data_IF_369383685506
#
_entry.id   IF_369383685506
#
_cell.length_a   1.000
_cell.length_b   1.000
_cell.length_c   1.000
_cell.angle_alpha   90.00
_cell.angle_beta   90.00
_cell.angle_gamma   90.00
#
_symmetry.space_group_name_H-M   'P 1'
#
loop_
_entity.id
_entity.type
_entity.pdbx_description
1 polymer ?
#
# COMPACT_ATOMS: atom_id res chain seq x y z
N UNK A 1 16.86 -8.74 5.87
CA UNK A 1 14.99 -8.96 5.17
C UNK A 1 15.19 -8.49 4.41
N UNK A 2 14.75 -9.61 3.04
CA UNK A 2 14.91 -8.79 1.77
C UNK A 2 13.56 -8.02 1.76
N UNK A 3 13.84 -6.66 1.00
CA UNK A 3 12.42 -5.82 1.14
C UNK A 3 11.54 -6.87 -0.08
N UNK A 4 10.42 -6.28 0.41
CA UNK A 4 8.89 -7.21 -0.65
C UNK A 4 8.47 -8.71 -0.14
N UNK A 5 8.43 -8.62 1.29
CA UNK A 5 8.00 -9.73 1.96
C UNK A 5 6.22 -9.73 2.50
N UNK A 6 5.88 -8.23 2.29
CA UNK A 6 4.33 -8.58 2.66
C UNK A 6 3.97 -8.56 0.88
N UNK A 7 3.14 -9.50 0.53
CA UNK A 7 2.64 -9.38 -1.05
C UNK A 7 1.03 -9.41 -0.79
N UNK A 8 0.39 -8.05 -1.66
CA UNK A 8 -0.57 -7.65 -1.47
C UNK A 8 -1.08 -7.99 -2.70
N UNK A 9 -2.26 -9.15 -3.05
CA UNK A 9 -3.42 -9.09 -4.06
C UNK A 9 -4.19 -7.73 -4.31
N UNK A 10 -4.24 -6.62 -5.24
CA UNK A 10 -5.32 -5.51 -4.95
C UNK A 10 -6.32 -6.24 -6.11
N UNK A 11 -7.56 -5.74 -5.81
CA UNK A 11 -8.69 -5.67 -6.43
C UNK A 11 -9.48 -4.61 -6.81
N UNK A 12 -10.26 -4.75 -7.81
CA UNK A 12 -11.17 -3.51 -8.44
C UNK A 12 -12.91 -3.90 -8.39
N UNK A 13 -13.81 -3.23 -8.29
CA UNK A 13 -14.85 -3.14 -8.44
C UNK A 13 -15.14 -1.79 -9.02
N UNK A 14 -14.78 -1.99 -10.57
CA UNK A 14 -15.22 -0.89 -11.66
C UNK A 14 -16.92 -0.68 -11.98
N UNK A 15 -17.61 0.62 -12.14
CA UNK A 15 -19.06 0.76 -12.12
C UNK A 15 -18.78 2.06 -12.89
N UNK A 16 -18.27 2.91 -13.62
CA UNK A 16 -18.80 3.34 -14.66
C UNK A 16 -16.95 4.21 -15.54
N UNK A 17 -16.29 3.21 -16.15
CA UNK A 17 -16.83 2.31 -16.84
C UNK A 17 -17.02 1.15 -16.36
N UNK A 18 -18.11 0.05 -16.52
CA UNK A 18 -17.58 -0.66 -15.83
C UNK A 18 -16.29 -1.76 -16.83
N UNK A 19 -16.04 -3.00 -16.12
CA UNK A 19 -15.18 -3.94 -16.28
C UNK A 19 -15.55 -5.51 -15.78
N UNK A 20 -14.66 -5.99 -16.95
CA UNK A 20 -14.87 -7.37 -16.21
C UNK A 20 -16.32 -8.21 -16.04
N UNK A 21 -16.51 -9.06 -15.49
CA UNK A 21 -18.06 -9.71 -15.23
C UNK A 21 -18.70 -8.72 -14.06
N UNK A 22 -20.31 -8.97 -14.48
CA UNK A 22 -21.01 -8.13 -13.57
C UNK A 22 -21.23 -8.77 -12.24
N UNK A 23 -20.58 -10.06 -11.98
CA UNK A 23 -20.58 -10.67 -10.70
C UNK A 23 -19.16 -10.94 -9.98
N UNK A 24 -18.37 -10.32 -10.40
CA UNK A 24 -16.91 -10.73 -10.06
C UNK A 24 -16.15 -9.56 -9.79
N UNK A 25 -15.10 -9.22 -8.68
CA UNK A 25 -14.01 -8.54 -9.20
C UNK A 25 -13.26 -8.50 -10.12
N UNK A 26 -12.26 -7.46 -10.15
CA UNK A 26 -11.43 -7.96 -11.24
C UNK A 26 -9.51 -7.44 -10.61
N UNK A 27 -8.48 -8.13 -11.49
CA UNK A 27 -7.15 -8.00 -10.80
C UNK A 27 -6.97 -6.36 -11.19
N UNK A 28 -6.39 -5.42 -10.20
CA UNK A 28 -5.84 -4.43 -10.48
C UNK A 28 -4.17 -4.46 -10.09
N UNK A 29 -3.25 -5.55 -9.14
CA UNK A 29 -2.90 -5.89 -9.07
C UNK A 29 -1.73 -6.93 -8.21
N UNK A 30 -0.45 -7.20 -8.31
CA UNK A 30 0.36 -7.74 -7.47
C UNK A 30 1.47 -7.70 -6.79
N UNK A 31 1.73 -6.95 -5.49
CA UNK A 31 2.31 -5.67 -5.44
C UNK A 31 3.48 -6.04 -3.88
N UNK A 32 4.94 -6.31 -4.14
CA UNK A 32 5.80 -7.01 -3.09
C UNK A 32 5.93 -5.61 -2.15
N UNK A 33 5.06 -5.57 -1.03
CA UNK A 33 5.54 -4.36 0.01
C UNK A 33 6.47 -4.88 0.86
N UNK A 34 7.25 -4.08 1.34
CA UNK A 34 7.72 -4.18 2.32
C UNK A 34 7.40 -4.16 3.62
N UNK A 35 7.42 -5.52 4.94
CA UNK A 35 6.99 -5.65 5.83
C UNK A 35 6.62 -4.53 7.03
N UNK A 36 7.06 -3.52 6.83
CA UNK A 36 6.97 -2.22 7.47
C UNK A 36 5.99 -1.14 6.20
N UNK A 37 5.16 -1.32 5.83
CA UNK A 37 3.99 -1.13 4.73
C UNK A 37 4.40 0.15 3.77
N UNK A 38 6.22 0.19 3.52
CA UNK A 38 6.59 0.54 2.80
C UNK A 38 6.62 0.00 1.34
N UNK A 39 6.95 0.63 0.17
CA UNK A 39 7.02 -0.52 -1.23
C UNK A 39 8.50 0.30 -1.79
N UNK A 40 8.65 -0.73 -2.40
CA UNK A 40 10.02 -0.29 -3.96
C UNK A 40 8.68 -0.03 -5.20
N UNK A 41 9.42 0.43 -5.98
CA UNK A 41 9.18 0.34 -7.47
C UNK A 41 10.28 0.37 -8.54
N UNK A 42 9.91 -0.13 -9.79
CA UNK A 42 10.82 0.58 -10.72
C UNK A 42 12.06 -0.44 -11.17
N UNK A 43 12.45 -1.14 -9.74
CA UNK A 43 13.40 -1.97 -8.94
C UNK A 43 14.56 -2.12 -10.38
N UNK A 44 14.00 -2.58 -11.48
CA UNK A 44 14.91 -3.22 -12.68
C UNK A 44 14.20 -2.71 -13.95
N UNK A 45 14.95 -1.37 -14.23
CA UNK A 45 14.92 -0.64 -15.96
C UNK A 45 15.37 -1.96 -16.82
N UNK A 46 16.19 -2.36 -16.70
CA UNK A 46 16.32 -3.77 -17.94
C UNK A 46 15.50 -4.82 -17.59
N UNK A 47 14.17 -5.02 -17.09
CA UNK A 47 13.22 -6.01 -17.26
C UNK A 47 11.99 -5.28 -17.33
N UNK A 48 11.82 -4.23 -17.97
CA UNK A 48 10.46 -3.50 -18.34
C UNK A 48 10.36 -3.88 -19.46
N UNK A 49 9.27 -4.47 -19.62
CA UNK A 49 8.58 -4.84 -21.09
C UNK A 49 7.55 -4.17 -21.53
N UNK A 50 7.41 -4.00 -23.11
CA UNK A 50 6.24 -3.55 -24.00
C UNK A 50 5.86 -4.26 -25.00
N UNK A 51 5.43 -5.39 -24.34
CA UNK A 51 4.78 -6.79 -25.24
C UNK A 51 4.49 -8.13 -24.33
N UNK A 52 4.29 -7.52 -22.73
CA UNK A 52 3.61 -8.64 -22.10
C UNK A 52 2.29 -9.35 -22.00
N UNK A 53 1.56 -9.13 -23.76
CA UNK A 53 0.61 -10.00 -23.88
C UNK A 53 1.43 -10.96 -25.46
N UNK A 54 2.30 -10.21 -26.09
CA UNK A 54 3.02 -11.68 -26.85
C UNK A 54 3.88 -12.38 -26.20
N UNK A 55 4.98 -12.00 -24.70
CA UNK A 55 4.92 -12.59 -23.91
C UNK A 55 4.25 -13.93 -23.14
N UNK A 56 2.82 -13.64 -22.70
CA UNK A 56 2.16 -14.40 -22.20
C UNK A 56 1.58 -15.24 -23.50
N UNK A 57 1.33 -15.05 -24.12
CA UNK A 57 1.03 -15.26 -25.50
C UNK A 57 1.24 -16.61 -26.09
N UNK A 58 3.01 -16.70 -25.91
CA UNK A 58 3.78 -17.76 -26.17
C UNK A 58 3.95 -18.49 -24.66
N UNK A 59 4.11 -17.48 -23.30
CA UNK A 59 4.69 -19.01 -22.18
C UNK A 59 3.64 -19.11 -21.30
N UNK A 60 2.33 -18.43 -21.67
CA UNK A 60 1.13 -18.48 -20.32
C UNK A 60 -0.55 -18.34 -21.08
N UNK A 61 -0.53 -18.64 -22.10
CA UNK A 61 -1.63 -18.17 -22.82
C UNK A 61 -3.22 -18.50 -22.25
N UNK A 62 -3.23 -19.77 -21.43
CA UNK A 62 -3.94 -19.81 -20.31
C UNK A 62 -4.59 -18.40 -19.09
N UNK A 63 -3.13 -18.10 -18.97
CA UNK A 63 -3.01 -16.35 -17.87
C UNK A 63 -3.51 -15.52 -18.74
N UNK A 64 -3.03 -15.35 -19.73
CA UNK A 64 -3.38 -13.91 -20.75
C UNK A 64 -5.12 -14.07 -21.01
N UNK A 65 -5.54 -15.34 -21.18
CA UNK A 65 -6.87 -15.18 -21.69
C UNK A 65 -8.32 -15.31 -20.30
N UNK A 66 -7.44 -15.36 -19.27
CA UNK A 66 -8.10 -14.80 -17.66
C UNK A 66 -8.21 -13.35 -17.83
N UNK A 67 -6.57 -12.76 -18.12
CA UNK A 67 -6.10 -11.14 -17.79
C UNK A 67 -7.20 -10.67 -18.52
N UNK A 68 -7.24 -11.04 -19.87
CA UNK A 68 -8.48 -10.56 -20.90
C UNK A 68 -10.02 -10.08 -20.44
N UNK A 69 -9.93 -10.90 -19.33
CA UNK A 69 -11.76 -11.59 -18.90
C UNK A 69 -10.91 -10.91 -17.62
N UNK A 70 -10.17 -10.71 -16.77
CA UNK A 70 -10.20 -10.51 -14.85
C UNK A 70 -9.31 -9.27 -14.85
N UNK A 71 -8.33 -8.74 -15.82
CA UNK A 71 -7.68 -7.74 -15.27
C UNK A 71 -7.53 -6.95 -16.50
N UNK A 72 -8.60 -5.65 -16.14
CA UNK A 72 -8.72 -4.61 -17.39
C UNK A 72 -8.13 -3.41 -16.93
N UNK A 73 -7.99 -2.75 -18.04
CA UNK A 73 -8.03 -0.97 -17.89
C UNK A 73 -9.20 -1.02 -17.96
N UNK A 74 -9.59 0.17 -17.29
CA UNK A 74 -11.00 0.93 -17.35
C UNK A 74 -10.89 1.89 -18.39
N UNK A 75 -10.06 2.20 -19.32
CA UNK A 75 -9.87 2.73 -20.73
C UNK A 75 -9.76 1.64 -21.69
N UNK A 76 -9.48 0.33 -21.28
CA UNK A 76 -9.41 -0.43 -22.57
C UNK A 76 -8.09 -0.45 -23.14
N UNK A 77 -7.04 0.14 -22.21
CA UNK A 77 -5.53 -0.18 -22.31
C UNK A 77 -4.65 -0.71 -21.95
N UNK A 78 -5.61 -2.49 -21.36
CA UNK A 78 -4.87 -3.23 -20.94
C UNK A 78 -3.48 -3.28 -20.93
N UNK A 79 -3.03 -3.56 -22.73
CA UNK A 79 -1.54 -3.97 -22.33
C UNK A 79 -0.52 -2.75 -21.46
N UNK A 80 -0.68 -1.80 -22.02
CA UNK A 80 -0.04 -0.75 -21.27
C UNK A 80 -0.36 -0.58 -19.69
N UNK A 81 -1.36 -1.33 -19.72
CA UNK A 81 -1.80 -1.58 -17.60
C UNK A 81 -0.67 -2.40 -17.45
N UNK A 82 -0.67 -3.82 -18.05
CA UNK A 82 -0.11 -4.77 -17.64
C UNK A 82 1.26 -4.47 -17.91
N UNK A 83 2.48 -3.93 -18.64
CA UNK A 83 3.42 -3.41 -19.10
C UNK A 83 3.57 -2.31 -17.40
N UNK A 84 2.83 -1.66 -17.15
CA UNK A 84 2.82 -0.70 -15.45
C UNK A 84 2.86 -1.74 -14.59
N UNK A 85 2.49 -2.79 -14.31
CA UNK A 85 2.35 -3.50 -13.31
C UNK A 85 3.70 -4.36 -12.97
N UNK A 86 3.84 -4.70 -14.39
CA UNK A 86 5.42 -5.82 -13.93
C UNK A 86 5.95 -4.46 -14.05
N UNK A 87 6.54 -3.71 -14.74
CA UNK A 87 7.21 -2.97 -14.25
C UNK A 87 7.84 -2.00 -13.03
N UNK A 88 6.32 -1.82 -12.50
CA UNK A 88 6.42 -1.03 -11.30
C UNK A 88 6.73 -2.18 -10.18
N UNK A 89 6.14 -3.04 -10.40
CA UNK A 89 5.73 -3.89 -9.21
C UNK A 89 6.31 -5.18 -9.56
N UNK A 90 6.35 -6.12 -10.21
CA UNK A 90 6.96 -7.18 -10.76
C UNK A 90 8.34 -7.02 -10.92
N UNK A 91 9.32 -6.40 -11.44
CA UNK A 91 10.24 -5.95 -11.06
C UNK A 91 10.97 -6.19 -9.88
N UNK A 92 10.25 -5.63 -8.99
CA UNK A 92 10.62 -5.94 -7.73
C UNK A 92 10.47 -6.97 -6.34
N UNK A 93 9.70 -7.91 -7.10
CA UNK A 93 9.88 -9.70 -6.78
C UNK A 93 11.41 -10.12 -6.56
N UNK A 94 11.97 -9.83 -5.65
CA UNK A 94 13.09 -10.61 -5.68
C UNK A 94 13.17 -12.15 -6.06
N UNK A 95 12.44 -13.07 -5.65
CA UNK A 95 12.36 -14.18 -5.96
C UNK A 95 12.01 -14.61 -7.54
N UNK A 96 11.83 -13.57 -8.65
CA UNK A 96 11.29 -13.74 -9.65
C UNK A 96 12.67 -12.96 -10.59
N UNK A 97 13.82 -13.12 -9.88
CA UNK A 97 14.76 -12.60 -10.66
C UNK A 97 15.43 -13.64 -11.34
N UNK A 98 16.56 -13.45 -12.52
CA UNK A 98 16.31 -14.54 -13.61
C UNK A 98 17.68 -15.29 -12.77
N UNK A 99 18.40 -15.11 -11.72
CA UNK A 99 19.44 -15.95 -11.17
C UNK A 99 18.85 -16.88 -10.70
N UNK A 100 17.93 -16.75 -10.16
CA UNK A 100 17.08 -17.48 -9.18
C UNK A 100 16.21 -19.00 -10.16
N UNK A 101 16.63 -19.12 -11.13
CA UNK A 101 16.22 -19.73 -12.60
C UNK A 101 17.27 -20.89 -12.83
N UNK A 102 17.12 -22.41 -12.58
CA UNK A 102 17.87 -22.81 -12.82
C UNK A 102 17.79 -23.43 -14.27
N UNK A 103 17.27 -23.15 -15.01
CA UNK A 103 17.13 -23.02 -16.44
C UNK A 103 16.33 -21.54 -17.30
N UNK A 104 16.71 -20.89 -16.60
CA UNK A 104 16.20 -19.45 -17.39
C UNK A 104 15.88 -18.97 -18.84
N UNK A 105 14.99 -18.90 -19.51
CA UNK A 105 14.35 -18.23 -20.71
C UNK A 105 14.12 -17.18 -20.42
N UNK A 106 14.67 -16.07 -21.47
CA UNK A 106 14.29 -14.47 -21.48
C UNK A 106 12.61 -14.76 -20.92
N UNK A 107 12.03 -13.48 -20.44
CA UNK A 107 10.71 -13.46 -19.39
C UNK A 107 10.29 -14.73 -18.99
N UNK A 108 10.74 -15.68 -18.85
CA UNK A 108 9.94 -16.40 -17.66
C UNK A 108 9.22 -15.84 -16.84
N UNK A 109 10.43 -14.42 -15.91
CA UNK A 109 9.66 -14.15 -15.00
C UNK A 109 7.99 -13.48 -14.93
N UNK A 110 7.94 -12.96 -16.29
CA UNK A 110 6.75 -12.31 -16.86
C UNK A 110 5.82 -13.15 -16.63
N UNK A 111 6.03 -14.16 -17.08
CA UNK A 111 4.54 -15.30 -17.18
C UNK A 111 4.63 -15.41 -15.68
N UNK A 112 5.47 -15.88 -15.07
CA UNK A 112 5.09 -16.25 -13.75
C UNK A 112 4.75 -15.37 -12.30
N UNK A 113 5.11 -13.95 -12.66
CA UNK A 113 4.33 -12.66 -12.10
C UNK A 113 2.71 -12.96 -12.33
N UNK A 114 2.41 -12.80 -13.86
CA UNK A 114 1.06 -12.92 -13.86
C UNK A 114 0.64 -14.00 -13.86
N UNK A 115 0.81 -14.97 -13.48
CA UNK A 115 0.32 -16.39 -13.76
C UNK A 115 -0.12 -16.84 -12.18
N UNK A 116 1.09 -15.89 -11.55
CA UNK A 116 0.93 -16.06 -9.90
C UNK A 116 -0.32 -15.59 -9.46
N UNK A 117 -0.24 -14.15 -9.53
CA UNK A 117 -1.37 -12.75 -9.19
C UNK A 117 -2.80 -13.28 -9.85
N UNK A 118 -2.75 -14.10 -11.36
CA UNK A 118 -4.02 -14.93 -11.39
C UNK A 118 -4.25 -15.92 -10.58
N UNK A 119 -3.35 -16.76 -10.06
CA UNK A 119 -3.63 -17.72 -9.56
C UNK A 119 -4.13 -17.48 -8.11
N UNK A 120 -3.60 -16.94 -7.51
CA UNK A 120 -4.02 -16.03 -6.26
C UNK A 120 -4.87 -15.30 -6.31
N UNK A 121 -5.73 -14.39 -7.68
CA UNK A 121 -7.10 -14.28 -7.50
C UNK A 121 -8.30 -15.30 -7.47
N UNK A 122 -7.90 -16.48 -8.43
CA UNK A 122 -9.19 -17.35 -8.19
C UNK A 122 -9.52 -17.86 -6.74
N UNK A 123 -8.95 -17.30 -6.11
CA UNK A 123 -8.85 -18.28 -4.72
C UNK A 123 -9.49 -17.44 -3.67
N UNK A 124 -9.46 -15.89 -4.13
CA UNK A 124 -10.13 -14.71 -3.16
C UNK A 124 -11.48 -14.32 -3.88
N UNK A 125 -12.40 -15.19 -4.18
CA UNK A 125 -13.77 -15.03 -5.09
C UNK A 125 -14.53 -13.88 -3.83
N UNK A 126 -13.94 -12.57 -4.02
CA UNK A 126 -14.44 -11.54 -3.31
C UNK A 126 -16.22 -11.34 -3.12
N UNK A 127 -16.50 -11.31 -4.72
CA UNK A 127 -17.65 -11.42 -4.85
C UNK A 127 -19.00 -11.89 -4.18
N UNK A 128 -18.70 -13.14 -4.25
CA UNK A 128 -19.28 -14.65 -3.58
C UNK A 128 -19.47 -14.32 -2.30
N UNK A 129 -17.95 -13.76 -1.36
CA UNK A 129 -18.29 -13.81 0.05
C UNK A 129 -18.75 -12.32 -0.01
N UNK A 130 -18.90 -11.43 -0.43
CA UNK A 130 -20.22 -10.55 -0.31
C UNK A 130 -21.25 -10.56 -0.71
N UNK A 131 -21.92 -11.22 -1.61
CA UNK A 131 -22.93 -11.57 -1.86
C UNK A 131 -23.79 -12.91 -1.02
N UNK A 132 -22.81 -13.38 -0.35
CA UNK A 132 -23.37 -14.73 0.68
C UNK A 132 -23.79 -14.48 1.97
N UNK A 133 -23.17 -13.23 2.14
CA UNK A 133 -23.66 -11.48 3.14
C UNK A 133 -24.42 -10.97 2.84
N UNK A 134 -25.24 -11.19 1.67
CA UNK A 134 -26.23 -10.12 1.71
C UNK A 134 -25.93 -9.15 1.02
N UNK A 135 -24.44 -8.82 0.70
CA UNK A 135 -24.18 -7.61 0.48
C UNK A 135 -24.07 -7.84 -1.33
N UNK A 136 -24.47 -7.27 -2.15
CA UNK A 136 -24.55 -7.29 -3.45
C UNK A 136 -24.75 -6.32 -4.26
N UNK A 137 -24.45 -5.77 -5.06
CA UNK A 137 -24.47 -4.23 -5.64
C UNK A 137 -25.93 -3.54 -6.28
N UNK A 138 -26.27 -2.39 -5.50
CA UNK A 138 -27.63 -1.92 -5.51
C UNK A 138 -27.62 -0.19 -6.40
N UNK A 139 -28.57 0.03 -6.74
CA UNK A 139 -28.71 1.75 -7.10
C UNK A 139 -29.17 2.03 -5.83
N UNK A 140 -29.46 1.78 -4.72
CA UNK A 140 -30.38 1.97 -3.76
C UNK A 140 -30.46 1.31 -2.39
N UNK A 141 -29.53 0.67 -2.18
CA UNK A 141 -29.42 -0.24 -1.00
C UNK A 141 -27.83 0.37 -0.82
N UNK A 142 -27.48 1.15 0.60
CA UNK A 142 -26.02 1.22 0.93
C UNK A 142 -25.59 0.35 1.88
N UNK A 143 -24.07 -0.09 2.13
CA UNK A 143 -23.89 -0.39 3.34
C UNK A 143 -22.29 0.10 4.03
N UNK A 144 -21.80 -0.23 5.16
CA UNK A 144 -20.98 0.52 5.57
C UNK A 144 -19.78 0.36 4.91
N UNK A 145 -18.89 0.75 4.94
CA UNK A 145 -17.42 0.10 4.98
C UNK A 145 -16.80 -1.16 6.01
N UNK A 146 -17.33 -0.70 7.44
CA UNK A 146 -17.39 -1.82 8.74
C UNK A 146 -17.96 -3.55 8.05
N UNK A 147 -19.00 -3.37 7.44
CA UNK A 147 -19.81 -4.50 7.12
C UNK A 147 -19.01 -5.13 5.91
N UNK A 148 -18.34 -4.70 5.06
CA UNK A 148 -17.69 -4.76 4.11
C UNK A 148 -16.43 -5.77 4.61
N UNK A 149 -15.57 -4.69 5.48
CA UNK A 149 -14.49 -5.19 6.01
C UNK A 149 -14.41 -6.73 6.83
N UNK A 150 -15.87 -6.62 7.86
CA UNK A 150 -16.07 -7.94 8.42
C UNK A 150 -15.97 -9.42 7.58
N UNK A 151 -17.15 -9.20 6.20
CA UNK A 151 -17.05 -10.03 5.46
C UNK A 151 -15.55 -10.77 4.90
N UNK A 152 -15.22 -9.62 4.49
CA UNK A 152 -13.74 -10.02 3.80
C UNK A 152 -12.52 -10.53 4.56
N UNK A 153 -12.43 -9.71 5.76
CA UNK A 153 -11.52 -10.15 7.28
C UNK A 153 -11.77 -11.60 7.49
N UNK A 154 -13.22 -12.15 7.48
CA UNK A 154 -13.40 -13.19 7.84
C UNK A 154 -12.99 -14.64 7.24
N UNK A 155 -13.40 -13.99 5.91
CA UNK A 155 -13.00 -15.00 4.84
C UNK A 155 -11.71 -14.99 4.29
N UNK A 156 -10.71 -14.24 4.28
CA UNK A 156 -9.54 -13.57 4.01
C UNK A 156 -8.51 -14.29 5.40
N UNK A 157 -8.84 -14.06 6.64
CA UNK A 157 -8.37 -14.16 7.52
C UNK A 157 -7.49 -13.33 8.36
N UNK A 158 -7.13 -12.47 7.54
CA UNK A 158 -6.56 -11.26 7.84
C UNK A 158 -7.43 -9.96 6.99
N UNK A 159 -7.04 -8.52 8.62
CA UNK A 159 -7.55 -7.42 7.42
C UNK A 159 -7.62 -6.66 6.37
N UNK A 160 -8.64 -7.04 5.66
CA UNK A 160 -8.79 -6.37 4.25
C UNK A 160 -9.11 -5.37 4.11
N UNK A 161 -8.07 -4.28 3.50
CA UNK A 161 -7.96 -2.91 3.21
C UNK A 161 -8.81 -2.51 2.05
N UNK A 162 -10.21 -1.74 2.32
CA UNK A 162 -11.40 -1.41 1.32
C UNK A 162 -11.26 0.25 1.20
N UNK A 163 -10.66 0.58 0.11
CA UNK A 163 -10.87 2.25 -0.46
C UNK A 163 -11.88 2.25 -1.58
N UNK A 164 -13.05 3.25 -1.14
CA UNK A 164 -14.11 3.93 -1.79
C UNK A 164 -13.07 4.94 -3.02
N UNK A 165 -12.40 4.76 -4.20
CA UNK A 165 -11.63 5.77 -4.82
C UNK A 165 -13.33 6.84 -5.25
N UNK A 166 -13.00 7.82 -4.95
CA UNK A 166 -14.47 9.13 -5.06
C UNK A 166 -13.79 9.98 -6.03
N UNK A 167 -14.80 9.71 -7.17
CA UNK A 167 -15.16 11.17 -8.18
C UNK A 167 -15.08 12.64 -7.44
N UNK A 168 -13.52 12.81 -8.10
CA UNK A 168 -13.32 14.18 -7.94
C UNK A 168 -13.57 14.84 -9.67
N UNK A 169 -15.06 15.66 -9.03
CA UNK A 169 -15.82 16.27 -10.18
C UNK A 169 -16.08 15.89 -11.58
N UNK A 170 -16.63 14.56 -11.52
CA UNK A 170 -17.22 14.11 -13.07
C UNK A 170 -16.27 13.65 -13.81
N UNK A 171 -15.17 13.42 -13.42
CA UNK A 171 -13.57 13.15 -14.18
C UNK A 171 -12.89 12.03 -13.45
N UNK A 172 -13.22 10.91 -13.88
CA UNK A 172 -12.62 9.35 -13.42
C UNK A 172 -13.76 8.52 -13.42
N UNK A 173 -12.87 7.14 -13.20
CA UNK A 173 -13.54 5.78 -13.19
C UNK A 173 -14.53 5.46 -11.56
N UNK A 174 -15.55 5.41 -11.81
CA UNK A 174 -16.42 4.68 -10.17
C UNK A 174 -16.29 3.69 -10.23
N UNK A 175 -15.15 3.55 -8.93
CA UNK A 175 -14.57 2.21 -8.14
C UNK A 175 -14.08 2.45 -6.93
N UNK A 176 -14.16 0.83 -6.50
CA UNK A 176 -13.63 0.22 -5.22
C UNK A 176 -12.64 -0.64 -4.92
N UNK A 177 -11.61 0.01 -4.44
CA UNK A 177 -10.44 -0.61 -4.60
C UNK A 177 -10.13 -1.76 -3.17
N UNK A 178 -9.77 -3.09 -3.47
CA UNK A 178 -9.72 -4.12 -2.18
C UNK A 178 -8.37 -4.57 -2.09
N UNK A 179 -7.62 -4.19 -1.09
CA UNK A 179 -6.16 -4.57 -1.00
C UNK A 179 -6.34 -5.83 0.19
N UNK A 180 -5.54 -7.28 -0.41
CA UNK A 180 -5.51 -8.08 0.14
C UNK A 180 -4.53 -9.00 0.73
N UNK A 181 -3.81 -8.66 1.76
CA UNK A 181 -2.29 -8.62 2.78
C UNK A 181 -2.53 -10.61 2.29
N UNK A 182 -0.97 -11.39 2.40
CA UNK A 182 -0.45 -12.04 2.98
C UNK A 182 0.73 -12.18 3.76
N UNK A 183 0.72 -11.77 4.79
CA UNK A 183 2.07 -11.88 5.73
C UNK A 183 2.53 -13.43 6.13
N UNK A 184 3.89 -13.62 5.78
CA UNK A 184 4.25 -14.67 6.50
C UNK A 184 3.81 -15.99 5.55
N UNK A 185 3.14 -16.22 4.82
CA UNK A 185 3.49 -17.33 3.71
C UNK A 185 4.58 -17.08 2.86
N UNK A 186 5.34 -17.40 2.71
CA UNK A 186 6.60 -17.50 1.77
C UNK A 186 5.95 -18.05 0.56
N UNK A 187 5.65 -17.53 -0.44
CA UNK A 187 5.28 -17.78 -1.74
C UNK A 187 6.26 -18.82 -1.95
N UNK A 188 5.81 -19.91 -2.09
CA UNK A 188 6.83 -21.22 -2.58
C UNK A 188 6.71 -20.94 -4.21
N UNK A 189 7.44 -20.52 -4.27
CA UNK A 189 8.18 -20.48 -5.92
C UNK A 189 8.87 -22.04 -5.42
N UNK A 190 8.49 -23.09 -6.53
CA UNK A 190 9.37 -24.34 -6.63
C UNK A 190 10.56 -23.91 -6.33
N UNK A 191 11.55 -22.59 -6.59
CA UNK A 191 12.64 -21.91 -7.50
C UNK A 191 13.46 -22.39 -6.02
N UNK A 192 14.34 -23.62 -6.11
CA UNK A 192 15.29 -23.74 -4.79
C UNK A 192 16.62 -23.03 -4.88
N UNK A 193 16.46 -21.95 -4.15
CA UNK A 193 17.94 -21.24 -3.75
C UNK A 193 19.53 -22.13 -4.05
N UNK A 194 20.34 -21.72 -5.29
CA UNK A 194 21.40 -22.50 -4.94
C UNK A 194 22.05 -21.37 -3.94
N UNK A 195 22.90 -22.50 -2.94
CA UNK A 195 23.26 -21.79 -1.68
C UNK A 195 24.46 -20.80 -2.36
N UNK A 196 24.69 -19.80 -1.89
CA UNK A 196 26.09 -19.09 -2.11
C UNK A 196 26.58 -18.62 -0.96
N UNK A 197 27.43 -18.98 -1.02
CA UNK A 197 28.66 -19.65 0.19
C UNK A 197 29.26 -17.67 0.47
N UNK A 198 28.98 -16.97 1.14
CA UNK A 198 29.84 -16.06 1.72
C UNK A 198 30.50 -16.41 3.38
N UNK A 199 32.10 -16.08 3.39
CA UNK A 199 32.98 -16.50 3.81
C UNK A 199 32.67 -15.21 5.58
N UNK A 200 32.70 -16.43 6.55
CA UNK A 200 33.45 -15.94 7.92
C UNK A 200 33.92 -14.87 8.23
N UNK A 201 33.47 -14.08 8.72
CA UNK A 201 33.99 -12.39 9.21
C UNK A 201 32.80 -12.54 10.81
N UNK A 202 32.91 -12.42 11.54
CA UNK A 202 31.95 -12.17 13.00
C UNK A 202 31.11 -11.01 13.37
N UNK A 203 29.95 -11.26 12.91
CA UNK A 203 28.85 -10.27 13.66
C UNK A 203 29.03 -11.03 14.89
N UNK A 204 28.79 -9.63 15.90
CA UNK A 204 28.63 -10.08 17.65
C UNK A 204 27.47 -10.58 17.90
N UNK A 205 26.65 -11.35 18.47
CA UNK A 205 25.46 -11.89 18.77
C UNK A 205 24.65 -10.67 19.33
N UNK A 206 22.71 -10.55 18.25
CA UNK A 206 21.70 -10.36 18.82
C UNK A 206 22.01 -9.40 20.43
N UNK A 207 21.40 -8.33 19.22
CA UNK A 207 19.66 -7.53 20.52
C UNK A 207 18.73 -8.21 19.49
N UNK A 208 17.94 -9.01 20.14
CA UNK A 208 16.60 -9.27 19.61
C UNK A 208 15.63 -7.89 19.13
N UNK A 209 15.27 -7.55 18.29
CA UNK A 209 13.96 -6.37 17.61
C UNK A 209 13.07 -6.46 18.04
N UNK A 210 12.38 -6.84 19.18
CA UNK A 210 11.31 -7.23 19.87
C UNK A 210 10.35 -6.17 18.77
N UNK A 211 9.75 -6.62 17.31
CA UNK A 211 9.12 -5.50 16.69
C UNK A 211 7.51 -5.26 17.40
N UNK A 212 7.09 -3.88 17.75
CA UNK A 212 6.03 -4.01 18.61
C UNK A 212 5.18 -3.93 17.78
N UNK A 213 4.39 -5.09 17.50
CA UNK A 213 2.91 -4.80 16.87
C UNK A 213 2.05 -3.92 17.99
N UNK A 214 2.09 -2.57 17.39
CA UNK A 214 1.23 -1.56 18.31
C UNK A 214 0.18 -1.76 18.19
N UNK A 215 -0.52 -2.13 19.20
CA UNK A 215 -2.13 -2.49 19.30
C UNK A 215 -2.88 -1.20 19.19
N UNK A 216 -3.85 -0.74 18.10
CA UNK A 216 -4.82 0.38 17.89
C UNK A 216 -4.56 1.31 19.16
N UNK A 217 -4.27 2.59 19.51
CA UNK A 217 -3.90 3.47 20.96
C UNK A 217 -2.59 4.36 20.79
N UNK A 218 -2.48 4.76 21.97
CA UNK A 218 -1.55 5.90 22.14
C UNK A 218 -0.34 5.51 21.84
N UNK A 219 0.05 5.99 20.50
CA UNK A 219 2.01 6.45 19.96
C UNK A 219 2.99 7.14 21.65
N UNK A 220 4.10 6.50 21.60
CA UNK A 220 4.78 6.96 23.00
C UNK A 220 6.05 6.95 22.05
N UNK A 221 7.09 7.74 22.86
CA UNK A 221 8.40 7.84 22.64
C UNK A 221 8.83 8.79 21.47
N UNK A 222 9.64 8.80 21.24
CA UNK A 222 11.01 9.19 19.98
C UNK A 222 10.51 8.48 18.68
N UNK A 223 10.69 9.38 17.52
CA UNK A 223 10.80 8.42 15.80
C UNK A 223 9.90 9.89 15.03
N UNK A 224 10.42 9.58 13.93
CA UNK A 224 10.01 10.00 12.71
C UNK A 224 8.62 9.70 12.19
N UNK A 225 8.07 11.27 11.57
CA UNK A 225 7.01 10.43 10.97
C UNK A 225 7.00 10.89 9.64
N UNK A 226 6.50 10.33 8.50
CA UNK A 226 6.88 9.42 7.60
C UNK A 226 5.26 10.02 6.70
N UNK A 227 5.43 10.02 5.50
CA UNK A 227 4.27 10.44 4.12
C UNK A 227 4.10 9.39 3.29
N UNK A 228 3.01 8.91 2.97
CA UNK A 228 2.48 7.62 2.09
C UNK A 228 2.24 9.04 0.99
N UNK A 229 2.46 8.84 -0.70
CA UNK A 229 3.32 7.70 -1.33
C UNK A 229 4.71 7.69 -1.13
N UNK A 230 5.64 9.24 -0.90
CA UNK A 230 6.53 9.72 -0.31
C UNK A 230 6.83 10.87 0.18
N UNK A 231 8.06 11.08 0.81
CA UNK A 231 8.58 12.56 1.69
C UNK A 231 8.11 12.21 3.32
N UNK A 232 8.26 12.99 4.11
CA UNK A 232 8.26 13.22 5.51
C UNK A 232 8.01 14.33 5.87
N UNK A 233 7.62 14.35 7.29
CA UNK A 233 7.24 15.36 7.76
C UNK A 233 8.43 15.95 9.08
N UNK A 234 8.72 17.50 8.32
CA UNK A 234 9.69 18.33 9.20
C UNK A 234 9.42 18.44 10.00
N UNK A 235 10.67 19.93 10.94
CA UNK A 235 10.18 19.81 12.55
C UNK A 235 9.05 21.07 12.27
N UNK A 236 8.09 21.62 11.17
CA UNK A 236 7.86 22.60 11.79
C UNK A 236 6.24 22.04 11.34
N UNK A 237 6.22 20.72 11.45
CA UNK A 237 4.52 20.02 10.82
C UNK A 237 4.38 20.31 9.16
N UNK A 238 5.25 20.08 8.58
CA UNK A 238 4.84 20.21 7.05
C UNK A 238 5.52 18.80 6.36
N UNK A 239 5.14 18.50 5.27
CA UNK A 239 5.51 17.89 4.39
C UNK A 239 6.58 17.98 3.46
N UNK A 240 7.98 17.37 3.26
CA UNK A 240 8.74 17.41 2.48
C UNK A 240 9.21 16.37 2.07
N UNK A 241 9.17 16.53 0.38
CA UNK A 241 9.73 15.07 -0.19
C UNK A 241 11.40 15.04 -0.93
N UNK A 242 12.02 15.82 -0.83
CA UNK A 242 12.88 16.29 -1.06
C UNK A 242 14.00 14.86 -0.79
N UNK A 243 15.30 15.10 -0.88
CA UNK A 243 16.56 14.22 0.19
C UNK A 243 16.63 15.01 0.98
N UNK A 244 16.81 14.66 2.42
CA UNK A 244 17.24 15.24 3.25
C UNK A 244 16.82 14.31 4.84
N UNK A 245 17.07 14.94 5.94
CA UNK A 245 16.66 14.61 7.57
C UNK A 245 15.07 14.50 8.06
N UNK A 246 14.47 13.23 7.59
CA UNK A 246 13.18 13.78 8.65
C UNK A 246 13.71 14.37 10.31
N UNK A 247 12.57 15.25 10.65
CA UNK A 247 12.77 15.79 11.91
C UNK A 247 12.31 14.80 13.14
N UNK A 248 12.66 14.62 14.38
CA UNK A 248 12.63 14.02 15.28
C UNK A 248 11.31 14.56 15.65
N UNK A 249 10.29 13.77 16.39
CA UNK A 249 9.48 14.28 17.06
C UNK A 249 8.86 12.99 17.99
N UNK A 250 8.47 14.01 19.37
CA UNK A 250 8.32 13.04 20.17
C UNK A 250 6.22 12.72 20.43
N UNK A 251 5.98 11.45 20.36
CA UNK A 251 4.85 11.23 21.03
C UNK A 251 4.87 10.82 22.69
N UNK A 252 3.67 11.40 22.95
CA UNK A 252 3.36 11.79 24.34
C UNK A 252 1.98 11.15 24.66
N UNK A 253 1.85 9.47 25.37
CA UNK A 253 -0.14 9.22 25.52
C UNK A 253 -0.60 10.41 26.44
N UNK A 254 -1.56 10.20 26.06
CA UNK A 254 -2.20 11.26 27.03
C UNK A 254 -3.42 10.23 28.00
N UNK A 255 -4.05 10.47 28.80
CA UNK A 255 -4.60 10.04 30.22
C UNK A 255 -5.73 8.89 29.45
N UNK A 256 -6.16 9.08 28.08
CA UNK A 256 -6.93 8.11 27.75
C UNK A 256 -6.48 6.79 27.07
N UNK A 257 -5.40 6.91 27.23
CA UNK A 257 -4.51 5.17 26.53
C UNK A 257 -4.56 5.15 25.24
N UNK A 258 -5.78 6.33 23.98
CA UNK A 258 -5.96 5.94 23.11
C UNK A 258 -5.62 7.12 22.02
N UNK A 259 -4.84 8.34 22.64
CA UNK A 259 -4.71 9.64 21.69
C UNK A 259 -3.15 9.66 22.11
N UNK A 260 -2.19 10.62 21.69
CA UNK A 260 -1.03 11.40 22.30
C UNK A 260 -0.81 12.28 21.31
N UNK A 261 -0.64 13.63 21.86
CA UNK A 261 0.67 14.77 22.05
C UNK A 261 1.98 14.23 21.06
N UNK A 262 1.51 15.29 19.76
CA UNK A 262 3.08 15.10 19.13
C UNK A 262 3.77 16.61 19.34
N UNK A 263 5.21 16.77 19.88
CA UNK A 263 5.77 17.44 20.11
C UNK A 263 7.30 17.55 18.59
N UNK A 264 7.90 18.48 18.17
CA UNK A 264 9.39 18.76 17.90
C UNK A 264 10.02 19.75 18.63
N UNK A 265 11.61 19.70 17.96
CA UNK A 265 12.34 20.74 18.19
C UNK A 265 11.80 22.23 17.91
N UNK A 266 10.77 22.48 17.41
CA UNK A 266 9.78 23.67 17.35
C UNK A 266 8.56 24.19 18.15
N UNK A 267 7.98 23.10 18.53
CA UNK A 267 7.40 23.26 19.53
C UNK A 267 6.15 22.00 19.82
N UNK A 268 5.15 21.78 20.91
CA UNK A 268 3.90 21.21 20.22
C UNK A 268 3.38 21.07 18.36
N UNK A 269 2.21 19.76 18.31
CA UNK A 269 2.12 20.26 17.15
C UNK A 269 0.65 20.27 17.50
N UNK A 270 -0.08 21.17 16.83
CA UNK A 270 -1.99 21.45 16.28
C UNK A 270 -2.00 21.61 15.14
N UNK A 271 -3.59 20.48 15.03
CA UNK A 271 -4.23 20.89 13.79
C UNK A 271 -4.76 22.85 14.39
N UNK A 272 -4.68 23.56 13.67
CA UNK A 272 -5.08 24.85 13.70
C UNK A 272 -6.63 24.71 13.43
N UNK A 273 -7.63 26.01 14.05
CA UNK A 273 -8.68 26.62 13.32
C UNK A 273 -9.41 26.01 12.04
N UNK A 274 -8.09 26.82 11.22
CA UNK A 274 -7.93 26.16 9.38
C UNK A 274 -8.11 24.59 9.06
N UNK A 275 -7.69 23.89 9.82
CA UNK A 275 -7.39 22.24 9.50
C UNK A 275 -6.14 22.51 9.55
N UNK A 276 -4.72 22.93 9.16
CA UNK A 276 -3.85 22.89 9.16
C UNK A 276 -2.91 22.38 10.44
N UNK A 277 -2.30 21.75 9.91
CA UNK A 277 -1.03 20.76 10.76
C UNK A 277 0.21 21.92 11.04
N UNK A 278 0.86 22.48 12.01
CA UNK A 278 1.70 23.36 12.23
C UNK A 278 2.50 22.94 14.29
N UNK A 279 3.77 22.91 14.13
CA UNK A 279 4.57 22.60 14.88
C UNK A 279 5.19 23.83 15.82
N UNK A 280 4.96 24.61 16.65
CA UNK A 280 5.58 25.63 16.98
C UNK A 280 5.85 26.43 18.90
N UNK A 281 6.11 26.76 19.01
CA UNK A 281 6.60 27.26 20.19
C UNK A 281 4.87 27.69 21.53
N UNK A 282 4.22 28.14 20.71
CA UNK A 282 3.11 28.84 21.84
C UNK A 282 1.84 27.93 20.92
N UNK A 283 1.84 26.76 20.44
CA UNK A 283 0.86 26.17 20.49
C UNK A 283 0.64 25.05 21.26
N UNK A 284 -0.72 24.86 21.27
CA UNK A 284 -1.31 23.74 22.23
C UNK A 284 -1.42 22.50 21.74
N UNK A 285 -0.92 21.46 22.31
CA UNK A 285 -0.68 19.97 21.36
C UNK A 285 -2.33 19.60 21.32
N UNK A 286 -2.80 19.42 19.86
CA UNK A 286 -3.78 18.23 19.71
C UNK A 286 -3.61 16.68 19.82
N UNK A 287 -4.79 16.13 20.25
CA UNK A 287 -4.73 14.78 20.41
C UNK A 287 -4.84 13.93 18.83
N UNK A 288 -3.76 13.32 18.66
CA UNK A 288 -3.51 11.87 17.91
C UNK A 288 -4.11 10.99 17.88
N UNK A 289 -4.73 10.28 17.04
CA UNK A 289 -4.92 8.37 17.03
C UNK A 289 -3.58 8.01 16.51
N UNK A 290 -3.67 6.51 16.52
CA UNK A 290 -3.08 5.88 15.69
C UNK A 290 -3.69 4.19 15.81
N UNK A 291 -3.87 4.25 14.48
CA UNK A 291 -4.86 2.66 14.00
C UNK A 291 -4.39 1.52 14.20
N UNK A 292 -3.04 1.59 14.18
CA UNK A 292 -2.22 0.45 14.01
C UNK A 292 -1.12 0.61 12.63
N UNK A 293 -1.36 1.54 12.03
CA UNK A 293 -0.71 1.73 10.96
C UNK A 293 -0.18 3.30 10.49
N UNK A 294 -0.92 4.22 10.71
CA UNK A 294 -0.97 5.33 10.55
C UNK A 294 -1.62 6.34 11.57
N UNK A 295 -0.73 7.40 11.79
CA UNK A 295 -1.15 8.82 12.60
C UNK A 295 -2.45 8.70 12.23
N UNK A 296 -3.61 9.26 13.15
CA UNK A 296 -5.10 9.23 12.79
C UNK A 296 -5.30 11.02 13.34
N UNK A 297 -6.24 11.34 12.77
CA UNK A 297 -6.82 12.63 13.36
C UNK A 297 -7.98 12.76 13.54
N UNK A 298 -8.72 12.39 14.93
CA UNK A 298 -10.79 12.66 14.78
C UNK A 298 -10.70 11.36 14.14
N UNK A 299 -9.85 9.86 14.77
CA UNK A 299 -10.08 8.71 14.12
C UNK A 299 -10.20 8.55 12.32
N UNK A 300 -9.54 9.15 11.80
CA UNK A 300 -9.39 9.79 10.32
C UNK A 300 -7.52 9.12 10.00
N UNK A 301 -7.17 8.30 9.08
CA UNK A 301 -5.90 8.65 8.92
C UNK A 301 -5.59 9.24 7.41
N UNK A 302 -6.32 9.65 6.70
CA UNK A 302 -6.16 10.98 5.94
C UNK A 302 -6.19 12.42 6.01
N UNK A 303 -4.97 12.66 5.67
CA UNK A 303 -4.30 13.87 5.72
C UNK A 303 -4.23 14.92 4.18
N UNK A 304 -4.51 15.72 4.24
CA UNK A 304 -4.50 16.53 2.91
C UNK A 304 -3.08 17.72 2.82
N UNK A 305 -3.10 17.90 1.57
CA UNK A 305 -2.19 19.21 0.98
C UNK A 305 -3.15 19.90 -0.47
N UNK A 306 -2.15 21.19 -0.44
CA UNK A 306 -2.98 21.96 -1.40
C UNK A 306 -2.11 21.26 -2.89
N UNK A 307 -1.00 20.87 -3.02
CA UNK A 307 -0.14 20.08 -3.80
C UNK A 307 0.70 19.28 -3.01
N UNK A 308 1.30 18.20 -4.15
CA UNK A 308 2.55 17.51 -3.75
C UNK A 308 3.70 18.40 -4.06
N UNK A 309 4.79 18.64 -2.60
CA UNK A 309 5.81 19.51 -2.25
C UNK A 309 6.93 18.98 -3.52
N UNK A 310 7.63 19.97 -4.27
CA UNK A 310 8.57 19.43 -5.05
C UNK A 310 9.89 20.05 -5.05
N UNK A 311 11.38 19.58 -5.32
CA UNK A 311 12.11 20.25 -4.84
C UNK A 311 12.33 20.60 -3.43
N UNK A 312 12.74 21.86 -2.90
CA UNK A 312 13.14 22.48 -1.98
C UNK A 312 11.56 22.93 -1.44
N UNK A 313 10.42 23.15 -2.03
CA UNK A 313 9.18 23.47 -1.83
C UNK A 313 8.97 22.58 -0.23
N UNK A 314 7.81 23.35 0.52
CA UNK A 314 7.39 22.55 1.58
C UNK A 314 5.64 22.28 1.59
N UNK A 315 5.00 21.38 1.60
CA UNK A 315 3.91 20.76 1.70
C UNK A 315 3.23 21.13 3.01
N UNK A 316 1.81 22.50 3.36
CA UNK A 316 1.39 21.78 4.34
C UNK A 316 0.15 21.28 4.14
N UNK A 317 -0.20 20.86 5.65
CA UNK A 317 -0.84 19.40 6.58
C UNK A 317 -1.76 20.09 6.09
N UNK A 318 -3.10 19.30 6.00
CA UNK A 318 -4.32 19.68 6.10
C UNK A 318 -5.48 18.52 6.60
N UNK A 319 -5.94 18.18 7.83
CA UNK A 319 -6.65 17.54 8.24
C UNK A 319 -8.69 17.73 7.59
N UNK A 320 -8.76 18.99 6.75
CA UNK A 320 -9.70 19.21 5.88
C UNK A 320 -9.38 18.96 3.99
N UNK A 321 -9.99 18.49 3.42
CA UNK A 321 -9.62 18.30 2.27
C UNK A 321 -9.16 19.14 1.41
N UNK A 322 -8.69 18.56 0.52
CA UNK A 322 -7.45 19.84 -0.47
C UNK A 322 -6.89 18.86 -1.47
N UNK A 323 -6.31 19.27 -2.52
CA UNK A 323 -5.99 18.89 -3.54
C UNK A 323 -5.60 17.25 -3.46
N UNK A 324 -4.48 17.45 -2.89
CA UNK A 324 -3.72 16.17 -2.64
C UNK A 324 -4.20 15.10 -1.16
N UNK A 325 -4.59 13.97 -1.18
CA UNK A 325 -4.94 12.72 -0.09
C UNK A 325 -3.30 12.69 0.09
N UNK A 326 -2.80 12.25 1.70
CA UNK A 326 -1.47 12.05 1.54
C UNK A 326 -2.21 10.86 3.48
N UNK A 327 -1.04 10.01 3.90
CA UNK A 327 -1.11 9.21 4.84
C UNK A 327 -0.18 9.50 5.92
N UNK A 328 0.25 9.62 7.27
CA UNK A 328 1.53 9.62 8.05
C UNK A 328 1.30 8.43 8.52
N UNK A 329 2.68 7.93 8.88
CA UNK A 329 3.27 6.78 9.66
C UNK A 329 4.33 7.01 10.11
N UNK A 330 4.12 6.24 11.93
CA UNK A 330 5.19 6.18 12.62
C UNK A 330 6.38 5.65 12.48
N UNK A 331 7.47 6.03 12.33
CA UNK A 331 9.05 5.23 12.28
C UNK A 331 9.40 5.70 13.89
N UNK A 332 9.38 4.63 14.47
CA UNK A 332 10.46 4.63 16.43
C UNK A 332 11.88 4.81 16.03
N UNK A 333 12.35 5.79 16.55
CA UNK A 333 13.89 5.70 17.17
C UNK A 333 14.13 4.80 18.35
#
# INVERSE_FOLDING_TARGET
MLPGGDVLLTQFWDTAPSTGPSDSWTIHGLWPDNCDGSYEQYCDQNRQYTNISAILQEKASCTLKTMQTYWKDYNGEDETFWEHEFGKHGTCMSTLNPECYDNYQPTDEVADFFTRAVSLFKTLPTYDWLAAAGIVPSSTQTYTLAAIQEVLTAHHGHNAGVDPERHVQGRGPRRLGLDLSRHGDQVPAQVRHPGHNDGNNGIPAQHGHVVPTGTPGALAGKGYVKVQPDGFMISTGNWYRASGTPATYTATPNGDAETFALKTSKGPCQVLAGGSLSCAADLAASDFGYDGTYITYNGAATFYAASAPSGQDKGVVFTTEQAVSLQMYWQPL
#
